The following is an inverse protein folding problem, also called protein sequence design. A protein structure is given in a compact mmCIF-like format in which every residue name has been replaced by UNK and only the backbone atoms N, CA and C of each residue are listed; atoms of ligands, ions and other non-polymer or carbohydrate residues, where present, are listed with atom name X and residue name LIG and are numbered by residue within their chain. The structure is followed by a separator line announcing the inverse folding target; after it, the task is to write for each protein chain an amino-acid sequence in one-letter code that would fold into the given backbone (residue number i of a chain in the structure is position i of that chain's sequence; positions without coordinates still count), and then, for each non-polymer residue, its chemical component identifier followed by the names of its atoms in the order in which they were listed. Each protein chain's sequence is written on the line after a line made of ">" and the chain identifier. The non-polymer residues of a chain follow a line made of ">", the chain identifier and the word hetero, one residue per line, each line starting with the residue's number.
data_IF_805324779689
#
_entry.id   IF_805324779689
#
_cell.length_a   1.000
_cell.length_b   1.000
_cell.length_c   1.000
_cell.angle_alpha   90.00
_cell.angle_beta   90.00
_cell.angle_gamma   90.00
#
_symmetry.space_group_name_H-M   'P 1'
#
loop_
_entity.id
_entity.type
_entity.pdbx_description
1 polymer ?
#
# COMPACT_ATOMS: atom_id res chain seq x y z
N UNK A 1 18.92 -11.01 -0.48
CA UNK A 1 18.03 -11.22 -1.57
C UNK A 1 18.23 -9.27 -1.65
N UNK A 2 18.29 -9.65 -3.19
CA UNK A 2 18.69 -8.23 -3.87
C UNK A 2 17.84 -7.00 -3.60
N UNK A 3 18.31 -6.08 -2.82
CA UNK A 3 17.73 -4.29 -2.73
C UNK A 3 16.97 -4.57 -3.52
N UNK A 4 17.34 -4.20 -5.07
CA UNK A 4 16.57 -3.81 -6.18
C UNK A 4 15.19 -4.59 -6.34
N UNK A 5 14.72 -5.65 -5.65
CA UNK A 5 13.64 -6.23 -5.40
C UNK A 5 12.50 -5.52 -4.98
N UNK A 6 13.47 -5.11 -3.68
CA UNK A 6 12.40 -4.39 -2.44
C UNK A 6 11.96 -2.87 -3.16
N UNK A 7 13.11 -2.51 -3.64
CA UNK A 7 12.87 -1.26 -3.83
C UNK A 7 11.38 -0.70 -5.27
N UNK A 8 11.87 -2.02 -6.21
CA UNK A 8 11.11 -1.57 -7.16
C UNK A 8 9.02 -1.88 -6.50
N UNK A 9 9.49 -2.44 -5.42
CA UNK A 9 7.78 -2.90 -5.04
C UNK A 9 7.21 -1.60 -4.21
N UNK A 10 8.63 -1.05 -3.58
CA UNK A 10 8.01 -0.23 -2.85
C UNK A 10 7.69 1.20 -3.67
N UNK A 11 8.90 1.56 -5.00
CA UNK A 11 8.36 2.55 -5.85
C UNK A 11 7.08 1.84 -6.45
N UNK A 12 6.35 1.17 -6.54
CA UNK A 12 5.69 0.63 -7.26
C UNK A 12 4.18 0.93 -6.36
N UNK A 13 4.43 0.42 -5.56
CA UNK A 13 2.83 0.87 -4.31
C UNK A 13 3.01 2.56 -4.14
N UNK A 14 3.50 2.62 -3.82
CA UNK A 14 4.25 4.47 -3.76
C UNK A 14 2.92 4.93 -5.66
N UNK A 15 3.72 4.34 -6.74
CA UNK A 15 2.82 4.99 -7.96
C UNK A 15 1.42 4.38 -7.89
N UNK A 16 1.10 3.68 -7.51
CA UNK A 16 -0.23 2.84 -7.36
C UNK A 16 -1.10 4.14 -6.57
N UNK A 17 -0.35 4.37 -5.19
CA UNK A 17 -1.29 5.27 -4.63
C UNK A 17 -1.55 6.59 -5.50
N UNK A 18 0.02 7.56 -5.69
CA UNK A 18 -0.60 8.13 -6.35
C UNK A 18 -1.51 8.50 -7.44
N UNK A 19 -1.32 7.41 -8.06
CA UNK A 19 -2.09 6.98 -9.10
C UNK A 19 -4.09 7.02 -8.58
N UNK A 20 -4.50 6.71 -7.67
CA UNK A 20 -5.82 6.52 -6.69
C UNK A 20 -5.92 8.03 -5.81
N UNK A 21 -5.15 8.97 -5.99
CA UNK A 21 -5.29 9.89 -5.69
C UNK A 21 -5.06 11.05 -6.50
N UNK A 22 -5.31 10.43 -7.91
CA UNK A 22 -4.68 11.79 -8.96
C UNK A 22 -3.90 12.59 -8.73
N UNK A 23 -2.71 12.15 -8.53
CA UNK A 23 -1.55 12.73 -7.79
C UNK A 23 -0.44 13.02 -8.86
N UNK A 24 -0.32 13.52 -9.79
CA UNK A 24 1.09 13.69 -10.92
C UNK A 24 2.46 13.63 -10.21
N UNK A 25 2.62 14.40 -9.30
CA UNK A 25 3.68 14.49 -8.37
C UNK A 25 3.77 13.93 -7.09
N UNK A 26 4.95 14.16 -6.14
CA UNK A 26 4.67 13.71 -5.18
C UNK A 26 4.79 14.69 -4.17
N UNK A 27 4.76 16.14 -4.48
CA UNK A 27 4.50 17.12 -4.36
C UNK A 27 3.04 17.21 -4.44
N UNK A 28 2.27 17.40 -4.91
CA UNK A 28 0.85 17.25 -5.60
C UNK A 28 -0.03 16.06 -4.25
N UNK A 29 0.96 14.82 -4.18
CA UNK A 29 0.34 13.84 -3.20
C UNK A 29 0.28 14.25 -1.84
N UNK A 30 1.44 15.07 -1.78
CA UNK A 30 2.23 16.00 -0.42
C UNK A 30 0.84 17.10 -0.37
N UNK A 31 0.08 17.62 -0.54
CA UNK A 31 -0.76 18.66 -0.84
C UNK A 31 -2.17 18.41 -0.45
N UNK A 32 -2.51 17.61 -1.85
CA UNK A 32 -3.69 16.99 -1.79
C UNK A 32 -4.21 16.24 -1.50
N UNK A 33 -4.00 15.25 -1.10
CA UNK A 33 -3.94 13.97 -0.53
C UNK A 33 -5.28 14.43 0.96
N UNK A 34 -6.28 13.68 0.89
CA UNK A 34 -6.78 13.68 2.46
C UNK A 34 -6.89 12.37 2.88
N UNK A 35 -6.42 12.13 4.15
CA UNK A 35 -6.56 11.38 5.05
C UNK A 35 -8.10 11.18 5.87
N UNK A 36 -8.55 10.18 5.86
CA UNK A 36 -9.68 9.49 6.74
C UNK A 36 -8.77 8.61 8.20
N UNK A 37 -9.52 9.03 9.74
CA UNK A 37 -9.58 8.15 10.40
C UNK A 37 -10.14 7.05 9.91
N UNK A 38 -9.78 5.57 10.24
CA UNK A 38 -10.46 4.45 10.66
C UNK A 38 -9.91 3.85 11.90
N UNK A 39 -11.01 2.81 12.42
CA UNK A 39 -11.32 2.40 13.51
C UNK A 39 -10.71 1.09 13.94
N UNK A 40 -10.30 0.63 14.91
CA UNK A 40 -9.81 -0.43 14.67
C UNK A 40 -10.11 -2.28 14.31
N UNK A 41 -11.58 -2.09 14.15
CA UNK A 41 -12.04 -3.07 12.99
C UNK A 41 -11.76 -3.15 11.74
N UNK A 42 -11.66 -1.60 11.17
CA UNK A 42 -11.50 -1.33 9.91
C UNK A 42 -9.87 -1.43 9.68
N UNK A 43 -9.07 -1.63 10.83
CA UNK A 43 -7.64 -1.91 10.47
C UNK A 43 -7.70 -3.82 10.35
N UNK A 44 -8.96 -4.35 10.46
CA UNK A 44 -8.63 -5.43 10.70
C UNK A 44 -9.08 -5.97 9.12
N UNK A 45 -10.22 -5.13 8.79
CA UNK A 45 -11.12 -5.08 7.64
C UNK A 45 -9.66 -4.77 6.46
N UNK A 46 -9.27 -3.90 6.28
CA UNK A 46 -8.19 -3.23 5.39
C UNK A 46 -6.46 -4.14 5.09
N UNK A 47 -6.58 -5.43 6.19
CA UNK A 47 -5.68 -6.57 6.23
C UNK A 47 -6.27 -7.71 5.50
N UNK A 48 -5.61 -8.53 4.59
CA UNK A 48 -6.63 -9.54 4.15
C UNK A 48 -7.14 -10.62 5.30
N UNK A 49 -7.97 -10.74 5.32
CA UNK A 49 -8.27 -11.68 6.29
C UNK A 49 -9.37 -12.84 5.94
N UNK A 50 -10.48 -13.94 6.65
CA UNK A 50 -10.95 -14.65 5.84
C UNK A 50 -10.62 -15.54 4.44
N UNK A 51 -9.09 -16.01 4.80
CA UNK A 51 -8.83 -16.58 3.48
C UNK A 51 -7.65 -17.16 4.25
N UNK A 52 -7.37 -18.29 3.61
CA UNK A 52 -6.10 -18.91 3.64
C UNK A 52 -4.98 -18.41 2.83
N UNK A 53 -3.73 -17.97 2.90
CA UNK A 53 -2.74 -17.16 2.22
C UNK A 53 -1.61 -19.04 1.97
N UNK A 54 -2.44 -19.33 0.42
CA UNK A 54 -1.48 -20.61 -0.27
C UNK A 54 -0.30 -19.90 -0.90
N UNK A 55 0.16 -18.63 -1.75
CA UNK A 55 1.54 -18.33 -2.35
C UNK A 55 1.66 -17.20 -1.35
N UNK A 56 3.00 -16.96 -0.95
CA UNK A 56 3.27 -15.48 -0.65
C UNK A 56 3.13 -14.22 -1.45
N UNK A 57 3.07 -12.94 -1.25
CA UNK A 57 2.98 -12.14 -1.95
C UNK A 57 4.33 -11.60 -2.05
N UNK A 58 5.10 -10.95 -2.74
CA UNK A 58 6.24 -10.03 -3.17
C UNK A 58 6.08 -8.57 -2.02
N UNK A 59 4.71 -8.57 -1.72
CA UNK A 59 4.89 -7.14 -1.36
C UNK A 59 3.84 -6.81 0.23
N UNK A 60 3.36 -8.35 0.55
CA UNK A 60 2.24 -8.26 1.42
C UNK A 60 2.75 -9.28 2.24
N UNK A 61 3.10 -9.43 3.71
CA UNK A 61 3.35 -10.41 4.55
C UNK A 61 2.02 -9.80 6.06
N UNK A 62 1.55 -11.10 5.77
CA UNK A 62 0.58 -11.61 6.94
C UNK A 62 0.99 -11.38 8.30
N UNK A 63 1.12 -10.72 9.27
CA UNK A 63 1.48 -10.75 10.89
C UNK A 63 0.92 -11.70 11.39
#
# INVERSE_FOLDING_TARGET
>A
GAAGAVIHQLVGGLRAAMGYTGSATIEDMRSRCSFVRITGAGLSESHVHDVQITRESPNYRAI
#
